data_IF_240533884960
#
_entry.id   IF_240533884960
#
_cell.length_a   1.000
_cell.length_b   1.000
_cell.length_c   1.000
_cell.angle_alpha   90.00
_cell.angle_beta   90.00
_cell.angle_gamma   90.00
#
_symmetry.space_group_name_H-M   'P 1'
#
loop_
_entity.id
_entity.type
_entity.pdbx_description
1 polymer ?
#
# COMPACT_ATOMS: atom_id res chain seq x y z
N UNK A 1 -5.42 -23.17 -8.42
CA UNK A 1 -5.50 -23.30 -6.69
C UNK A 1 -6.37 -22.13 -6.30
N UNK A 2 -7.45 -23.21 -5.79
CA UNK A 2 -8.98 -22.58 -5.14
C UNK A 2 -9.31 -22.47 -4.29
N UNK A 3 -8.65 -21.93 -3.19
CA UNK A 3 -8.73 -21.51 -1.84
C UNK A 3 -9.08 -20.40 -1.65
N UNK A 4 -10.65 -20.04 -0.72
CA UNK A 4 -11.34 -18.92 -0.54
C UNK A 4 -9.98 -17.84 -0.17
N UNK A 5 -10.31 -16.51 -0.19
CA UNK A 5 -9.30 -15.63 0.18
C UNK A 5 -9.72 -14.97 1.66
N UNK A 6 -10.49 -15.92 2.60
CA UNK A 6 -10.11 -16.07 3.88
C UNK A 6 -9.34 -17.67 4.32
N UNK A 7 -9.39 -18.44 3.65
CA UNK A 7 -8.58 -19.38 3.78
C UNK A 7 -7.15 -19.37 3.21
N UNK A 8 -6.89 -18.62 2.46
CA UNK A 8 -5.30 -17.43 2.06
C UNK A 8 -5.26 -16.83 3.58
N UNK A 9 -5.73 -16.13 4.00
CA UNK A 9 -5.57 -15.51 5.02
C UNK A 9 -5.53 -16.66 6.48
N UNK A 10 -6.04 -17.47 6.38
CA UNK A 10 -6.32 -18.33 7.22
C UNK A 10 -4.79 -19.06 7.64
N UNK A 11 -4.37 -20.01 6.35
CA UNK A 11 -3.36 -20.16 6.16
C UNK A 11 -1.99 -19.26 6.43
N UNK A 12 -2.03 -18.11 5.80
CA UNK A 12 -0.86 -17.50 6.22
C UNK A 12 -0.81 -17.05 8.07
N UNK A 13 -2.13 -16.92 8.16
CA UNK A 13 -1.99 -17.19 9.89
C UNK A 13 -1.88 -17.71 10.45
N UNK A 14 -1.90 -19.54 9.91
CA UNK A 14 -1.75 -20.64 10.93
C UNK A 14 0.14 -20.44 10.20
N UNK A 15 0.49 -20.41 9.43
CA UNK A 15 2.17 -20.00 9.13
C UNK A 15 2.80 -18.73 10.18
N UNK A 16 1.89 -17.72 10.40
CA UNK A 16 2.29 -16.67 10.97
C UNK A 16 2.01 -17.43 12.67
N UNK A 17 1.38 -18.54 13.15
CA UNK A 17 1.45 -19.07 14.37
C UNK A 17 2.81 -20.13 14.87
N UNK A 18 2.75 -20.32 13.76
CA UNK A 18 4.19 -21.76 13.91
C UNK A 18 5.54 -20.64 13.99
N UNK A 19 5.46 -19.23 13.65
CA UNK A 19 6.64 -18.40 13.76
C UNK A 19 6.04 -17.17 15.20
N UNK A 20 4.83 -17.53 16.47
CA UNK A 20 4.87 -16.71 17.40
C UNK A 20 4.11 -15.67 17.33
N UNK A 21 2.97 -15.63 16.24
CA UNK A 21 2.45 -14.70 16.35
C UNK A 21 1.05 -14.59 17.26
N UNK A 22 0.79 -13.81 17.78
CA UNK A 22 -0.37 -13.72 19.00
C UNK A 22 -1.76 -13.76 18.78
N UNK A 23 -2.38 -14.11 19.05
CA UNK A 23 -4.30 -13.91 18.43
C UNK A 23 -4.81 -12.25 18.37
N UNK A 24 -4.04 -11.05 18.95
CA UNK A 24 -4.00 -9.98 18.80
C UNK A 24 -3.60 -9.65 17.40
N UNK A 25 -2.66 -10.01 16.57
CA UNK A 25 -1.94 -9.44 15.83
C UNK A 25 -2.55 -9.96 14.65
N UNK A 26 -3.50 -11.03 14.55
CA UNK A 26 -4.05 -12.04 13.58
C UNK A 26 -5.46 -10.95 14.08
N UNK A 27 -6.07 -10.39 14.73
CA UNK A 27 -7.37 -9.51 14.70
C UNK A 27 -6.81 -8.67 14.26
N UNK A 28 -5.78 -7.73 14.10
CA UNK A 28 -4.94 -6.60 13.16
C UNK A 28 -4.92 -6.89 11.97
N UNK A 29 -4.37 -8.10 11.49
CA UNK A 29 -4.39 -8.27 10.47
C UNK A 29 -5.86 -8.42 9.42
N UNK A 30 -6.99 -9.17 10.12
CA UNK A 30 -7.70 -9.16 9.70
C UNK A 30 -8.82 -8.10 9.68
N UNK A 31 -8.55 -7.10 11.19
CA UNK A 31 -9.10 -5.41 10.81
C UNK A 31 -8.32 -4.94 9.24
N UNK A 32 -6.93 -4.83 9.10
CA UNK A 32 -6.28 -4.37 8.14
C UNK A 32 -7.39 -4.94 6.57
N UNK A 33 -7.55 -6.09 7.17
CA UNK A 33 -8.49 -6.41 5.79
C UNK A 33 -9.86 -6.39 5.87
N UNK A 34 -10.40 -5.84 6.90
CA UNK A 34 -11.56 -5.83 7.34
C UNK A 34 -12.27 -4.11 6.60
N UNK A 35 -11.62 -3.74 6.32
CA UNK A 35 -12.21 -2.49 4.82
C UNK A 35 -12.55 -3.51 3.88
N UNK A 36 -12.13 -4.33 3.76
CA UNK A 36 -12.61 -6.04 2.77
C UNK A 36 -14.44 -6.54 3.23
N UNK A 37 -14.51 -6.20 3.91
CA UNK A 37 -16.38 -7.08 4.12
C UNK A 37 -15.89 -8.30 4.11
N UNK A 38 -14.61 -8.76 5.06
CA UNK A 38 -14.29 -10.04 4.90
C UNK A 38 -14.63 -11.14 5.24
N UNK A 39 -15.68 -10.63 6.57
CA UNK A 39 -16.64 -11.43 7.44
C UNK A 39 -17.46 -12.15 5.82
N UNK A 40 -17.79 -11.24 5.28
CA UNK A 40 -18.96 -11.76 4.11
C UNK A 40 -18.69 -12.23 2.92
N UNK A 41 -17.22 -12.02 2.83
CA UNK A 41 -16.50 -12.50 1.71
C UNK A 41 -15.45 -13.83 1.84
N UNK A 42 -15.87 -14.29 3.19
CA UNK A 42 -15.09 -15.12 3.79
C UNK A 42 -14.42 -16.75 2.82
N UNK A 43 -15.76 -16.94 1.97
CA UNK A 43 -15.77 -17.48 0.94
C UNK A 43 -15.58 -17.52 -0.19
N UNK A 44 -15.60 -16.42 -0.68
CA UNK A 44 -14.69 -15.64 -2.11
C UNK A 44 -13.96 -16.74 -2.50
N UNK A 45 -13.35 -16.14 -4.02
CA UNK A 45 -12.52 -16.64 -4.96
C UNK A 45 -11.84 -15.83 -5.06
N UNK A 46 -10.75 -15.53 -5.37
CA UNK A 46 -9.65 -14.29 -5.79
C UNK A 46 -10.51 -13.46 -7.26
N UNK A 47 -10.93 -14.33 -7.92
CA UNK A 47 -11.68 -14.25 -8.96
C UNK A 47 -12.97 -13.07 -8.95
N UNK A 48 -13.68 -13.80 -7.41
CA UNK A 48 -14.90 -12.86 -7.41
C UNK A 48 -14.69 -11.47 -6.78
N UNK A 49 -13.12 -10.96 -6.47
CA UNK A 49 -12.84 -9.79 -5.79
C UNK A 49 -12.34 -8.75 -7.42
N UNK A 50 -13.01 -7.34 -6.51
CA UNK A 50 -12.74 -6.42 -7.26
C UNK A 50 -11.61 -5.81 -7.27
N UNK A 51 -10.92 -4.91 -8.02
CA UNK A 51 -9.54 -4.38 -7.98
C UNK A 51 -9.07 -4.07 -6.70
N UNK A 52 -9.63 -3.65 -6.06
CA UNK A 52 -9.65 -2.74 -4.46
C UNK A 52 -9.25 -3.84 -3.79
N UNK A 53 -10.26 -4.44 -3.62
CA UNK A 53 -9.90 -6.09 -2.85
C UNK A 53 -8.95 -7.01 -2.62
N UNK A 54 -8.51 -6.82 -4.58
CA UNK A 54 -7.65 -7.66 -4.67
C UNK A 54 -6.09 -7.12 -4.22
N UNK A 55 -6.10 -5.68 -4.33
CA UNK A 55 -5.07 -5.07 -3.81
C UNK A 55 -4.38 -4.93 -2.20
N UNK A 56 -5.71 -4.41 -1.67
CA UNK A 56 -5.62 -4.85 -0.25
C UNK A 56 -5.42 -6.21 0.15
N UNK A 57 -5.63 -7.62 -0.77
CA UNK A 57 -5.37 -8.56 0.10
C UNK A 57 -3.66 -8.73 -0.03
N UNK A 58 -3.58 -8.12 -0.95
CA UNK A 58 -2.00 -7.99 -1.98
C UNK A 58 -1.10 -7.46 -0.55
N UNK A 59 -1.76 -6.63 -0.37
CA UNK A 59 -0.80 -5.97 1.00
C UNK A 59 -0.89 -6.47 2.37
N UNK A 60 -2.31 -7.22 2.78
CA UNK A 60 -2.45 -7.74 3.79
C UNK A 60 -1.47 -9.18 3.89
N UNK A 61 -1.53 -9.89 2.71
CA UNK A 61 -0.38 -11.29 2.82
C UNK A 61 1.10 -10.72 2.62
N UNK A 62 1.47 -9.75 2.20
CA UNK A 62 2.90 -9.09 2.35
C UNK A 62 2.90 -8.65 3.85
N UNK A 63 2.33 -8.03 4.53
CA UNK A 63 2.43 -8.00 5.73
C UNK A 63 2.02 -8.67 6.84
N UNK A 64 2.03 -10.09 6.76
CA UNK A 64 1.80 -10.96 7.42
C UNK A 64 2.99 -11.65 7.74
N UNK A 65 3.73 -11.54 6.67
CA UNK A 65 5.45 -12.16 6.98
C UNK A 65 5.78 -10.92 8.32
N UNK A 66 5.21 -9.98 8.85
CA UNK A 66 6.00 -8.84 9.40
C UNK A 66 7.17 -8.71 8.82
N UNK A 67 7.04 -8.01 7.95
CA UNK A 67 8.19 -7.04 7.16
C UNK A 67 8.76 -5.80 7.67
N UNK A 68 9.81 -5.72 7.51
CA UNK A 68 10.66 -4.06 8.78
C UNK A 68 10.12 -3.08 7.45
N UNK A 69 10.60 -3.70 6.02
CA UNK A 69 10.36 -3.13 4.99
C UNK A 69 9.33 -3.87 4.15
N UNK A 70 8.52 -2.75 3.01
CA UNK A 70 7.59 -2.99 2.31
C UNK A 70 7.70 -1.86 1.12
N UNK A 71 7.96 -2.58 0.13
CA UNK A 71 7.86 -2.19 -1.73
C UNK A 71 6.79 -1.74 -2.05
N UNK A 72 5.99 -0.67 -2.75
CA UNK A 72 4.26 -0.76 -3.05
C UNK A 72 4.82 0.14 -4.48
N UNK A 73 4.88 -0.80 -5.45
CA UNK A 73 5.15 -0.51 -6.72
C UNK A 73 3.14 0.18 -7.68
N UNK A 74 2.81 1.19 -7.41
CA UNK A 74 1.66 1.65 -8.09
C UNK A 74 0.82 1.33 -7.76
N UNK A 75 0.55 0.67 -6.70
CA UNK A 75 -0.51 -0.05 -5.72
C UNK A 75 -1.95 0.48 -5.76
N UNK A 76 -2.14 1.89 -5.84
CA UNK A 76 -3.18 3.01 -5.87
C UNK A 76 -3.96 3.04 -7.45
N UNK A 77 -2.65 2.64 -8.21
CA UNK A 77 -3.04 2.76 -9.79
C UNK A 77 -4.70 2.03 -10.17
N UNK A 78 -5.99 2.73 -10.68
CA UNK A 78 -6.91 2.59 -11.22
C UNK A 78 -8.29 2.33 -9.72
N UNK A 79 -7.74 2.30 -8.50
CA UNK A 79 -8.56 2.64 -7.23
C UNK A 79 -9.37 4.47 -8.11
N UNK A 80 -11.19 4.41 -7.37
CA UNK A 80 -11.46 5.52 -7.33
C UNK A 80 -11.17 6.61 -5.68
N UNK A 81 -11.10 7.94 -6.16
CA UNK A 81 -10.57 8.89 -5.08
C UNK A 81 -10.85 8.50 -3.62
N UNK A 82 -12.35 7.94 -3.09
CA UNK A 82 -12.57 7.66 -2.06
C UNK A 82 -11.58 5.90 -1.33
N UNK A 83 -11.43 5.31 -2.33
CA UNK A 83 -10.47 3.59 -2.07
C UNK A 83 -8.84 4.57 -2.18
N UNK A 84 -9.11 5.41 -2.69
CA UNK A 84 -7.18 6.02 -2.65
C UNK A 84 -7.35 6.32 -1.03
N UNK A 85 -8.24 7.19 -0.90
CA UNK A 85 -7.91 8.13 0.95
C UNK A 85 -8.21 6.79 1.61
N UNK A 86 -9.05 5.65 1.57
CA UNK A 86 -8.73 4.14 2.43
C UNK A 86 -7.44 3.65 2.88
N UNK A 87 -6.74 3.58 1.68
CA UNK A 87 -5.76 3.33 1.05
C UNK A 87 -4.79 3.99 1.87
N UNK A 88 -4.92 5.30 1.71
CA UNK A 88 -3.77 6.40 2.38
C UNK A 88 -3.50 6.27 3.50
N UNK A 89 -4.66 6.07 4.43
CA UNK A 89 -4.92 5.90 5.78
C UNK A 89 -4.70 4.37 6.34
N UNK A 90 -4.72 3.23 5.39
CA UNK A 90 -4.04 1.88 5.61
C UNK A 90 -2.86 1.92 5.91
N UNK A 91 -2.08 3.00 4.71
CA UNK A 91 -0.51 2.76 4.57
C UNK A 91 0.29 3.63 6.08
N UNK A 92 -0.34 4.66 6.32
CA UNK A 92 -0.34 5.69 7.31
C UNK A 92 -0.85 4.62 8.85
N UNK A 93 -1.27 3.56 8.90
CA UNK A 93 -1.81 2.74 10.11
C UNK A 93 -0.15 1.50 10.00
N UNK A 94 0.12 1.34 8.92
CA UNK A 94 1.16 -0.06 8.95
C UNK A 94 2.42 0.95 9.21
N UNK A 95 2.51 2.39 8.81
CA UNK A 95 3.58 2.95 9.09
C UNK A 95 4.13 3.66 10.46
N UNK A 96 2.48 3.88 11.18
CA UNK A 96 2.82 4.10 12.33
C UNK A 96 3.49 2.57 13.36
N UNK A 97 2.99 1.44 13.15
CA UNK A 97 3.84 0.18 13.74
C UNK A 97 4.94 0.07 13.40
N UNK A 98 6.28 1.05 12.57
CA UNK A 98 7.08 0.77 12.17
C UNK A 98 7.92 0.44 11.33
N UNK A 99 6.65 -0.17 9.91
CA UNK A 99 7.17 -0.34 8.77
C UNK A 99 7.76 0.29 7.99
N UNK A 100 8.98 0.45 7.39
CA UNK A 100 9.64 0.83 6.63
C UNK A 100 8.57 0.53 5.08
N UNK A 101 8.51 1.79 4.50
CA UNK A 101 7.79 1.83 3.29
C UNK A 101 8.00 2.23 1.98
N UNK A 102 8.51 2.05 0.86
CA UNK A 102 9.02 2.47 0.01
C UNK A 102 7.69 2.68 -1.05
N UNK A 103 7.77 3.95 -1.27
CA UNK A 103 6.47 3.75 -2.30
C UNK A 103 7.14 4.50 -3.42
N UNK A 104 6.42 3.37 -4.78
CA UNK A 104 6.54 4.46 -5.85
C UNK A 104 5.40 4.52 -6.74
N UNK A 105 4.99 6.32 -7.12
CA UNK A 105 3.42 6.46 -7.62
C UNK A 105 3.71 7.64 -7.89
N UNK A 106 2.53 8.04 -8.55
CA UNK A 106 2.59 9.13 -9.66
C UNK A 106 1.26 10.41 -9.34
N UNK A 107 0.77 9.43 -8.37
CA UNK A 107 -0.42 10.36 -7.57
C UNK A 107 0.52 11.23 -6.77
N UNK A 108 0.01 12.73 -6.87
CA UNK A 108 1.35 13.70 -6.25
C UNK A 108 0.21 14.14 -4.94
N UNK A 109 -0.68 13.96 -4.46
CA UNK A 109 -1.69 14.08 -3.69
C UNK A 109 -1.19 12.98 -2.61
N UNK A 110 -0.96 11.56 -3.20
CA UNK A 110 -0.58 10.43 -2.01
C UNK A 110 0.87 10.55 -2.18
N UNK A 111 1.75 10.96 -2.69
CA UNK A 111 2.91 11.10 -2.17
C UNK A 111 3.33 12.18 -1.25
N UNK A 112 2.51 13.11 -1.22
CA UNK A 112 2.91 14.27 -0.66
C UNK A 112 2.14 13.87 1.01
N UNK A 113 1.42 13.15 0.70
CA UNK A 113 0.43 12.56 2.14
C UNK A 113 1.36 11.20 3.07
N UNK A 114 2.29 10.72 2.21
CA UNK A 114 2.72 9.26 2.81
C UNK A 114 4.39 9.55 2.90
N UNK A 115 4.72 10.28 2.42
CA UNK A 115 6.40 10.44 2.18
C UNK A 115 7.10 11.24 3.31
N UNK A 116 7.99 11.31 3.49
CA UNK A 116 9.12 11.98 4.58
C UNK A 116 9.86 12.40 3.64
N UNK A 117 10.31 11.29 2.99
CA UNK A 117 11.34 12.02 1.94
C UNK A 117 10.76 11.41 0.45
N UNK A 118 11.48 12.38 -1.01
CA UNK A 118 11.16 11.56 -2.06
C UNK A 118 12.67 11.59 -2.94
N UNK A 119 12.39 10.84 -3.64
CA UNK A 119 13.68 11.00 -4.90
C UNK A 119 12.67 10.70 -6.04
N UNK A 120 13.09 11.59 -6.85
CA UNK A 120 12.19 12.01 -8.40
C UNK A 120 13.04 11.65 -9.28
N UNK A 121 12.37 10.46 -10.18
CA UNK A 121 13.72 9.80 -11.34
C UNK A 121 13.05 10.49 -12.65
N UNK A 122 13.71 11.05 -13.18
CA UNK A 122 13.82 11.42 -14.84
C UNK A 122 14.57 10.83 -15.70
N UNK A 123 14.24 9.58 -16.83
CA UNK A 123 14.72 9.52 -17.49
C UNK A 123 16.23 8.77 -17.72
N UNK A 124 15.76 8.01 -15.90
CA UNK A 124 16.70 7.49 -15.54
C UNK A 124 17.66 7.84 -14.37
N UNK A 125 17.40 8.71 -14.60
CA UNK A 125 18.51 9.76 -13.24
C UNK A 125 17.74 9.97 -12.15
N UNK A 126 18.60 10.47 -11.48
CA UNK A 126 17.57 11.70 -9.85
C UNK A 126 17.92 13.01 -9.97
N UNK A 127 16.65 13.22 -10.67
CA UNK A 127 16.60 15.05 -10.87
C UNK A 127 16.54 15.67 -9.13
N UNK A 128 15.88 15.13 -8.32
CA UNK A 128 15.48 15.37 -7.07
C UNK A 128 15.75 14.52 -5.72
N UNK A 129 16.43 15.48 -4.96
CA UNK A 129 15.94 13.89 -3.82
C UNK A 129 15.64 15.17 -2.47
N UNK A 130 15.64 14.44 -1.51
CA UNK A 130 15.06 15.27 0.08
C UNK A 130 13.13 14.98 0.48
N UNK A 131 13.45 15.91 2.01
CA UNK A 131 11.65 16.15 2.65
C UNK A 131 10.46 16.23 1.10
N UNK A 132 10.10 16.01 1.38
CA UNK A 132 8.50 15.87 0.35
C UNK A 132 8.47 17.25 -0.09
N UNK A 133 8.05 18.61 1.07
CA UNK A 133 7.93 19.32 0.81
C UNK A 133 9.27 20.73 0.07
N UNK A 134 10.53 20.09 0.32
CA UNK A 134 11.39 20.74 -0.53
C UNK A 134 11.29 20.55 -2.06
N UNK A 135 11.38 18.95 -2.09
CA UNK A 135 11.43 18.43 -3.26
C UNK A 135 10.01 18.86 -4.75
N UNK A 136 8.68 19.16 -3.47
CA UNK A 136 7.91 19.37 -4.54
C UNK A 136 7.46 20.74 -4.97
N UNK A 137 8.30 21.84 -4.07
CA UNK A 137 8.24 23.48 -4.10
C UNK A 137 9.28 23.82 -5.25
N UNK A 138 10.11 22.43 -6.21
CA UNK A 138 10.89 22.54 -7.03
C UNK A 138 10.31 22.75 -8.39
N UNK A 139 10.97 23.94 -9.45
CA UNK A 139 10.25 23.96 -10.53
C UNK A 139 10.46 23.01 -11.68
N UNK A 140 11.82 22.78 -11.50
CA UNK A 140 12.15 21.39 -12.46
C UNK A 140 11.33 20.41 -12.20
N UNK A 141 10.93 20.12 -11.13
CA UNK A 141 10.06 18.83 -10.76
C UNK A 141 8.94 18.62 -11.16
N UNK A 142 8.25 20.02 -11.37
CA UNK A 142 6.75 20.32 -11.65
C UNK A 142 6.99 20.29 -13.12
N UNK A 143 8.08 20.56 -13.73
CA UNK A 143 8.09 20.36 -15.33
C UNK A 143 7.81 18.90 -15.95
N UNK A 144 9.03 18.15 -15.03
CA UNK A 144 9.04 17.18 -15.59
C UNK A 144 7.95 16.20 -15.28
N UNK A 145 6.97 16.62 -14.28
CA UNK A 145 5.93 15.67 -13.85
C UNK A 145 4.69 16.41 -14.66
N UNK A 146 4.30 17.77 -15.31
CA UNK A 146 3.12 18.15 -14.93
C UNK A 146 3.03 18.80 -16.93
N UNK A 147 4.90 18.45 -17.44
CA UNK A 147 5.27 18.76 -18.74
C UNK A 147 4.97 20.10 -18.99
N UNK A 148 6.15 20.90 -19.96
CA UNK A 148 6.23 22.31 -20.47
C UNK A 148 4.89 23.18 -20.39
N UNK A 149 3.94 22.58 -20.47
CA UNK A 149 2.83 23.19 -21.05
C UNK A 149 2.19 23.85 -19.99
N UNK A 150 2.50 24.02 -18.43
CA UNK A 150 1.79 24.02 -17.67
C UNK A 150 3.02 24.80 -16.31
N UNK A 151 3.57 25.19 -16.67
CA UNK A 151 5.44 26.03 -15.49
C UNK A 151 5.80 27.24 -16.09
#
# INVERSE_FOLDING_TARGET
DMLGVVERIRLLSRDLRGRGADQAERGELLELVGGLDAAARADALPGDLNLHQTKFLELARALASRPRLVLLDEVLSGLTPGEIDEAVELIRRIRARGTTIVLVEHVMRVVTALSDRIVVLDQGRVLAQGPAAEVMARRDVAIAYLGTAHA
#
